data_IF_634794589916
#
_entry.id   IF_634794589916
#
_cell.length_a   1.000
_cell.length_b   1.000
_cell.length_c   1.000
_cell.angle_alpha   90.00
_cell.angle_beta   90.00
_cell.angle_gamma   90.00
#
_symmetry.space_group_name_H-M   'P 1'
#
loop_
_entity.id
_entity.type
_entity.pdbx_description
1 polymer ?
#
# COMPACT_ATOMS: atom_id res chain seq x y z
N UNK A 1 -18.55 -4.97 6.03
CA UNK A 1 -16.90 -4.82 6.20
C UNK A 1 -16.87 -3.54 7.47
N UNK A 2 -15.42 -4.16 8.10
CA UNK A 2 -15.35 -2.94 9.11
C UNK A 2 -14.58 -2.05 7.86
N UNK A 3 -14.20 -0.60 8.91
CA UNK A 3 -13.64 0.54 8.28
C UNK A 3 -12.30 0.47 7.73
N UNK A 4 -11.47 -0.41 8.78
CA UNK A 4 -10.19 -1.00 8.10
C UNK A 4 -10.24 -1.30 6.76
N UNK A 5 -11.18 -2.68 6.86
CA UNK A 5 -11.30 -3.75 5.98
C UNK A 5 -11.96 -2.54 4.29
N UNK A 6 -12.70 -1.28 4.69
CA UNK A 6 -13.68 -1.02 3.30
C UNK A 6 -11.89 0.01 2.96
N UNK A 7 -10.86 0.39 3.78
CA UNK A 7 -10.03 1.14 3.35
C UNK A 7 -9.24 0.53 2.87
N UNK A 8 -8.59 -0.59 3.03
CA UNK A 8 -8.07 -1.83 1.71
C UNK A 8 -8.49 -2.29 1.00
N UNK A 9 -9.88 -2.17 0.52
CA UNK A 9 -10.84 -2.56 -0.44
C UNK A 9 -10.17 -1.33 -1.26
N UNK A 10 -10.63 -0.22 -0.46
CA UNK A 10 -10.33 1.14 -1.70
C UNK A 10 -8.96 1.55 -2.08
N UNK A 11 -8.07 1.13 -1.45
CA UNK A 11 -6.52 0.90 -1.72
C UNK A 11 -6.60 0.03 -3.16
N UNK A 12 -6.79 -0.92 -2.89
CA UNK A 12 -7.34 -1.96 -4.23
C UNK A 12 -7.50 -1.34 -5.50
N UNK A 13 -8.78 -1.17 -4.98
CA UNK A 13 -9.47 -0.52 -6.30
C UNK A 13 -8.65 0.84 -7.14
N UNK A 14 -8.20 1.40 -6.29
CA UNK A 14 -7.39 2.73 -6.86
C UNK A 14 -6.12 2.32 -7.35
N UNK A 15 -5.37 1.41 -6.51
CA UNK A 15 -4.03 0.94 -7.27
C UNK A 15 -4.59 0.36 -8.52
N UNK A 16 -5.15 -0.92 -8.33
CA UNK A 16 -5.74 -1.46 -9.76
C UNK A 16 -6.23 -0.61 -11.01
N UNK A 17 -6.67 0.86 -10.64
CA UNK A 17 -7.26 1.59 -11.57
C UNK A 17 -6.16 2.51 -11.87
N UNK A 18 -5.42 2.29 -11.78
CA UNK A 18 -4.10 2.86 -11.61
C UNK A 18 -4.02 4.29 -11.00
N UNK A 19 -5.06 4.73 -10.41
CA UNK A 19 -5.60 6.34 -9.98
C UNK A 19 -4.14 6.65 -8.64
N UNK A 20 -3.42 7.27 -9.03
CA UNK A 20 -2.48 8.01 -7.82
C UNK A 20 -3.22 8.61 -6.87
N UNK A 21 -4.18 9.39 -7.15
CA UNK A 21 -4.45 10.04 -6.23
C UNK A 21 -5.85 9.60 -5.17
N UNK A 22 -6.26 8.52 -5.80
CA UNK A 22 -7.32 7.70 -5.02
C UNK A 22 -6.24 6.71 -4.35
N UNK A 23 -4.96 6.39 -4.59
CA UNK A 23 -4.17 5.31 -3.84
C UNK A 23 -3.95 6.73 -2.76
N UNK A 24 -3.41 7.77 -2.91
CA UNK A 24 -2.68 8.63 -1.95
C UNK A 24 -3.76 9.16 -1.02
N UNK A 25 -5.19 9.19 -1.39
CA UNK A 25 -6.45 9.20 -0.26
C UNK A 25 -6.65 8.35 0.71
N UNK A 26 -6.04 7.39 0.69
CA UNK A 26 -6.10 6.00 1.39
C UNK A 26 -5.00 5.99 2.77
N UNK A 27 -3.87 7.62 2.17
CA UNK A 27 -2.99 7.78 2.97
C UNK A 27 -3.20 8.66 4.35
N UNK A 28 -2.76 9.14 5.70
CA UNK A 28 -3.05 10.25 6.09
C UNK A 28 -1.53 10.91 5.79
N UNK A 29 -1.44 12.16 6.94
CA UNK A 29 -0.63 13.19 6.54
C UNK A 29 0.93 12.82 6.60
N UNK A 30 1.21 12.02 7.09
CA UNK A 30 2.93 11.46 7.49
C UNK A 30 2.96 9.90 7.36
N UNK A 31 2.26 9.42 6.06
CA UNK A 31 2.30 8.01 5.62
C UNK A 31 4.43 7.74 5.47
N UNK A 32 4.22 6.48 6.11
CA UNK A 32 5.66 5.44 6.01
C UNK A 32 5.25 4.14 5.55
N UNK A 33 5.89 3.75 4.45
CA UNK A 33 5.39 2.61 3.55
C UNK A 33 6.93 1.91 3.91
N UNK A 34 6.95 0.33 4.36
CA UNK A 34 7.82 -0.48 4.40
C UNK A 34 8.11 -1.80 3.91
N UNK A 35 8.69 -1.47 2.26
CA UNK A 35 8.21 -2.94 1.38
C UNK A 35 9.15 -4.13 2.10
N UNK A 36 9.00 -4.79 0.80
CA UNK A 36 9.16 -6.43 1.50
C UNK A 36 11.32 -6.94 1.64
N UNK A 37 11.90 -5.67 0.91
CA UNK A 37 12.77 -5.44 1.52
C UNK A 37 13.66 -5.03 2.33
N UNK A 38 12.65 -3.67 3.42
CA UNK A 38 13.13 -3.50 4.47
C UNK A 38 13.16 -1.41 4.06
N UNK A 39 12.93 -1.63 3.24
CA UNK A 39 13.50 -0.29 2.45
C UNK A 39 12.31 0.89 2.97
N UNK A 40 12.63 2.13 3.47
CA UNK A 40 11.52 2.55 4.26
C UNK A 40 10.93 4.16 2.96
N UNK A 41 9.84 4.18 2.48
CA UNK A 41 9.38 5.52 1.91
C UNK A 41 8.54 6.07 3.11
N UNK A 42 9.21 7.72 2.91
CA UNK A 42 8.40 8.04 4.24
C UNK A 42 7.79 9.57 3.00
N UNK A 43 6.62 10.16 3.57
CA UNK A 43 6.34 11.27 3.21
C UNK A 43 5.36 10.95 2.16
N UNK A 44 4.14 11.89 1.62
CA UNK A 44 3.42 11.62 0.86
C UNK A 44 4.26 12.33 -0.45
N UNK A 45 4.81 13.16 -0.65
CA UNK A 45 5.55 13.22 -2.07
C UNK A 45 6.46 12.10 -2.41
N UNK A 46 6.96 11.72 -1.44
CA UNK A 46 7.58 10.75 -1.67
C UNK A 46 6.80 9.23 -2.20
N UNK A 47 5.74 8.64 -1.76
CA UNK A 47 5.27 7.59 -1.57
C UNK A 47 4.56 8.19 -2.98
N UNK A 48 3.63 9.17 -3.71
CA UNK A 48 2.90 9.38 -4.68
C UNK A 48 4.31 9.37 -5.59
N UNK A 49 5.45 9.55 -5.59
CA UNK A 49 6.29 9.41 -6.77
C UNK A 49 6.60 7.95 -7.15
N UNK A 50 6.51 7.25 -6.17
CA UNK A 50 6.87 5.59 -5.96
C UNK A 50 6.00 4.59 -7.06
N UNK A 51 4.55 5.18 -6.45
CA UNK A 51 3.45 4.19 -7.50
C UNK A 51 3.29 5.31 -8.82
N UNK A 52 4.09 6.21 -9.28
CA UNK A 52 3.48 6.96 -9.97
C UNK A 52 4.61 6.33 -11.27
N UNK A 53 6.07 6.14 -10.59
CA UNK A 53 6.92 5.12 -11.40
C UNK A 53 6.35 3.81 -11.39
N UNK A 54 6.23 3.35 -10.40
CA UNK A 54 5.32 1.64 -10.84
C UNK A 54 4.81 1.61 -11.70
N UNK A 55 3.66 2.90 -11.70
CA UNK A 55 2.50 2.27 -12.91
C UNK A 55 3.46 2.95 -14.25
N UNK A 56 4.19 3.58 -14.20
CA UNK A 56 4.57 3.82 -15.60
C UNK A 56 5.85 2.94 -16.06
N UNK A 57 6.15 2.12 -15.05
CA UNK A 57 7.34 1.17 -15.49
C UNK A 57 6.91 -0.09 -15.84
N UNK A 58 5.32 0.17 -15.25
CA UNK A 58 4.62 -1.60 -15.83
C UNK A 58 2.97 -1.39 -15.83
N UNK A 59 2.89 -0.70 -16.83
CA UNK A 59 1.54 0.17 -17.08
C UNK A 59 0.65 -1.14 -17.20
N UNK A 60 0.97 -2.40 -17.17
CA UNK A 60 -0.46 -3.32 -17.04
C UNK A 60 -0.67 -3.97 -15.56
N UNK A 61 -0.03 -3.33 -14.46
CA UNK A 61 0.47 -4.28 -13.28
C UNK A 61 -0.70 -4.13 -12.57
N UNK A 62 -1.19 -5.14 -11.90
CA UNK A 62 -2.39 -5.24 -10.99
C UNK A 62 -2.11 -6.14 -10.07
N UNK A 63 -2.89 -5.83 -8.56
CA UNK A 63 -2.66 -6.76 -7.45
C UNK A 63 -4.49 -7.27 -7.10
N UNK A 64 -4.17 -8.15 -6.95
CA UNK A 64 -5.35 -8.96 -7.11
C UNK A 64 -5.54 -9.53 -5.13
N UNK A 65 -6.03 -8.44 -4.68
CA UNK A 65 -6.76 -9.56 -3.04
C UNK A 65 -7.39 -10.67 -3.23
N UNK A 66 -6.65 -11.30 -2.70
CA UNK A 66 -7.09 -12.58 -2.31
C UNK A 66 -7.67 -13.17 -0.81
N UNK A 67 -7.21 -12.35 0.31
CA UNK A 67 -7.85 -12.35 1.73
C UNK A 67 -7.82 -11.17 2.21
N UNK A 68 -8.93 -10.83 3.09
CA UNK A 68 -8.92 -9.14 3.87
C UNK A 68 -9.35 -9.43 4.85
N UNK A 69 -9.13 -9.41 6.05
CA UNK A 69 -9.50 -8.67 7.31
C UNK A 69 -8.77 -7.83 8.14
N UNK A 70 -9.47 -6.86 8.64
CA UNK A 70 -8.96 -5.65 9.72
C UNK A 70 -10.19 -5.86 10.51
N UNK A 71 -9.50 -5.09 11.83
CA UNK A 71 -10.45 -4.64 13.20
C UNK A 71 -9.59 -3.78 13.86
N UNK A 72 -10.10 -2.66 14.67
CA UNK A 72 -9.12 -2.04 15.70
C UNK A 72 -8.19 -1.78 15.22
N UNK A 73 -8.17 -0.71 14.09
CA UNK A 73 -7.55 0.09 13.33
C UNK A 73 -6.09 -0.79 12.73
N UNK A 74 -6.55 -1.90 12.87
CA UNK A 74 -5.15 -3.04 11.89
C UNK A 74 -5.87 -3.07 10.76
N UNK A 75 -5.57 -3.78 9.54
CA UNK A 75 -5.68 -4.82 8.48
C UNK A 75 -4.93 -5.53 7.77
N UNK A 76 -5.43 -6.22 7.37
CA UNK A 76 -4.44 -7.26 6.25
C UNK A 76 -4.62 -7.91 5.51
N UNK A 77 -4.04 -8.01 4.39
CA UNK A 77 -4.73 -8.62 3.08
C UNK A 77 -3.43 -9.34 2.55
N UNK A 78 -3.66 -10.36 2.13
CA UNK A 78 -3.05 -11.23 1.43
C UNK A 78 -3.27 -10.85 -0.05
N UNK A 79 -2.15 -10.70 -1.37
CA UNK A 79 -2.23 -10.72 -2.65
C UNK A 79 -1.07 -11.16 -3.46
N UNK A 80 -1.72 -11.09 -4.71
CA UNK A 80 -1.06 -11.46 -5.78
C UNK A 80 -0.75 -10.33 -7.10
N UNK A 81 0.38 -10.24 -7.04
CA UNK A 81 0.76 -8.91 -7.96
C UNK A 81 1.64 -9.39 -9.18
N UNK A 82 1.29 -8.73 -10.41
CA UNK A 82 1.67 -9.24 -11.55
C UNK A 82 1.67 -7.96 -12.39
N UNK A 83 2.37 -7.87 -13.08
CA UNK A 83 2.90 -6.96 -14.38
C UNK A 83 4.37 -6.91 -14.86
N UNK A 84 4.36 -6.63 -16.25
CA UNK A 84 5.22 -6.45 -17.20
C UNK A 84 6.22 -5.71 -17.07
N UNK A 85 7.67 -5.48 -16.47
CA UNK A 85 8.69 -4.67 -16.78
C UNK A 85 8.77 -4.60 -17.95
N UNK A 86 8.49 -3.44 -18.61
CA UNK A 86 8.42 -3.12 -20.42
C UNK A 86 10.08 -2.74 -20.35
N UNK A 87 10.92 -1.84 -19.56
CA UNK A 87 12.22 -1.94 -20.08
C UNK A 87 12.95 -2.78 -19.78
N UNK A 88 12.18 -4.46 -19.52
CA UNK A 88 13.06 -5.48 -19.10
C UNK A 88 12.60 -6.79 -20.28
N UNK A 89 11.32 -6.06 -20.52
CA UNK A 89 10.72 -7.37 -21.31
C UNK A 89 10.02 -8.51 -19.78
N UNK A 90 10.46 -8.21 -18.85
CA UNK A 90 10.02 -9.26 -17.83
C UNK A 90 8.61 -9.17 -17.29
N UNK A 91 8.47 -10.47 -17.10
CA UNK A 91 7.27 -10.12 -15.66
C UNK A 91 7.70 -10.71 -14.52
N UNK A 92 6.82 -9.91 -13.68
CA UNK A 92 6.95 -10.11 -12.19
C UNK A 92 5.71 -10.54 -11.67
N UNK A 93 5.97 -11.42 -11.22
CA UNK A 93 4.61 -11.83 -9.98
C UNK A 93 5.44 -12.17 -8.71
N UNK A 94 4.31 -11.90 -7.93
CA UNK A 94 4.56 -11.58 -6.36
C UNK A 94 3.65 -11.89 -5.56
N UNK A 95 3.61 -12.90 -4.41
CA UNK A 95 2.62 -13.17 -3.22
C UNK A 95 3.56 -11.77 -2.63
N UNK A 96 2.17 -11.68 -1.92
CA UNK A 96 2.20 -10.63 -0.71
C UNK A 96 1.49 -10.36 0.07
N UNK A 97 1.59 -9.71 1.48
CA UNK A 97 0.77 -9.49 2.22
C UNK A 97 1.35 -7.78 2.40
N UNK A 98 -0.03 -7.45 2.65
CA UNK A 98 -0.22 -5.85 3.02
C UNK A 98 -0.58 -5.69 4.65
N UNK A 99 0.10 -4.70 5.42
CA UNK A 99 -0.22 -4.46 6.82
C UNK A 99 -0.27 -3.36 6.55
N UNK A 100 -1.84 -3.17 7.25
CA UNK A 100 -1.85 -1.31 6.78
C UNK A 100 -2.39 -1.16 8.66
N UNK A 101 -1.83 -0.09 8.84
CA UNK A 101 -2.13 0.43 10.42
C UNK A 101 -2.90 1.69 10.23
N UNK A 102 -4.21 2.16 10.97
CA UNK A 102 -4.70 3.20 11.03
C UNK A 102 -4.56 3.81 12.26
N UNK A 103 -3.78 4.64 12.42
CA UNK A 103 -3.11 5.07 13.70
C UNK A 103 -3.91 6.25 14.05
N UNK A 104 -4.60 6.90 13.43
CA UNK A 104 -5.32 7.85 14.08
C UNK A 104 -4.47 8.99 14.91
N UNK A 105 -4.74 9.93 15.13
CA UNK A 105 -4.21 11.16 15.57
C UNK A 105 -3.29 10.82 16.91
N UNK A 106 -4.38 10.28 17.81
CA UNK A 106 -3.41 9.96 19.23
C UNK A 106 -2.37 9.28 18.86
N UNK A 107 -2.33 8.42 17.97
CA UNK A 107 -1.47 7.00 18.04
C UNK A 107 0.18 7.91 17.54
N UNK A 108 0.44 9.23 17.00
CA UNK A 108 1.22 9.86 16.36
C UNK A 108 2.27 9.49 16.68
N UNK A 109 1.77 10.07 18.25
CA UNK A 109 2.46 10.47 19.57
C UNK A 109 3.44 9.58 20.26
N UNK A 110 2.90 8.05 19.83
CA UNK A 110 3.05 7.29 21.11
C UNK A 110 4.41 6.15 20.46
N UNK A 111 5.53 6.38 21.12
CA UNK A 111 6.64 6.01 20.98
C UNK A 111 7.00 4.21 20.50
N UNK A 112 5.92 3.39 21.47
CA UNK A 112 5.74 2.50 21.20
C UNK A 112 5.24 2.02 20.23
N UNK A 113 4.82 2.95 19.30
CA UNK A 113 3.77 2.24 17.99
C UNK A 113 4.92 2.14 16.62
N UNK A 114 5.42 1.61 16.10
CA UNK A 114 6.57 1.67 14.69
C UNK A 114 6.26 2.22 14.17
N UNK A 115 6.96 3.47 13.65
CA UNK A 115 6.91 4.62 13.12
C UNK A 115 6.40 4.09 11.46
N UNK A 116 5.41 4.27 11.20
CA UNK A 116 5.02 3.84 9.71
C UNK A 116 4.93 2.37 9.43
N UNK A 117 5.03 1.75 10.62
CA UNK A 117 4.17 -0.03 10.84
C UNK A 117 3.60 0.06 10.18
N UNK A 118 4.02 -0.23 8.67
CA UNK A 118 3.29 -1.27 7.94
C UNK A 118 1.95 -0.29 7.40
N UNK A 119 1.98 0.81 7.01
CA UNK A 119 1.16 0.93 6.40
C UNK A 119 0.43 0.33 4.88
N UNK A 120 1.66 -0.39 4.55
CA UNK A 120 1.70 -1.28 3.53
C UNK A 120 2.73 -2.34 3.41
N UNK A 121 2.66 -3.54 3.44
CA UNK A 121 3.21 -4.46 3.21
C UNK A 121 4.35 -4.38 1.88
#
# INVERSE_FOLDING_TARGET
MTPEEELIQRYFDAFNAHDIEGVMACFHENPVIVDATGKRSQGRETIRRNYAGEFALMPDCRCEMRTLTGNAGRGLAESFFHGTRHDQGKVIEAIGAEVIENRGRQDQGDPRLPSGAAEQG
#
